data_IF_792843546732
#
_entry.id   IF_792843546732
#
_cell.length_a   1.000
_cell.length_b   1.000
_cell.length_c   1.000
_cell.angle_alpha   90.00
_cell.angle_beta   90.00
_cell.angle_gamma   90.00
#
_symmetry.space_group_name_H-M   'P 1'
#
loop_
_entity.id
_entity.type
_entity.pdbx_description
1 polymer ?
#
# COMPACT_ATOMS: atom_id res chain seq x y z
N UNK A 1 4.31 8.01 20.15
CA UNK A 1 3.02 8.58 20.39
C UNK A 1 2.07 7.51 21.09
N UNK A 2 2.89 6.05 20.95
CA UNK A 2 1.94 4.92 21.70
C UNK A 2 0.37 4.74 20.60
N UNK A 3 -0.40 3.68 21.33
CA UNK A 3 -1.83 3.60 21.02
C UNK A 3 -2.57 5.05 21.27
N UNK A 4 -2.10 5.43 21.98
CA UNK A 4 -3.23 6.45 22.58
C UNK A 4 -3.43 7.50 21.36
N UNK A 5 -1.80 7.99 20.42
CA UNK A 5 -1.34 8.94 19.72
C UNK A 5 -2.07 8.06 18.05
N UNK A 6 -2.15 6.74 18.06
CA UNK A 6 -2.73 5.86 16.79
C UNK A 6 -4.21 6.44 17.00
N UNK A 7 -4.61 6.19 18.21
CA UNK A 7 -6.48 6.25 18.32
C UNK A 7 -6.83 7.78 18.26
N UNK A 8 -5.97 8.86 18.76
CA UNK A 8 -6.64 10.40 18.48
C UNK A 8 -6.15 10.55 16.96
N UNK A 9 -5.49 10.32 16.31
CA UNK A 9 -5.00 10.24 14.53
C UNK A 9 -6.80 9.66 14.17
N UNK A 10 -6.71 8.88 14.31
CA UNK A 10 -8.42 7.74 13.82
C UNK A 10 -8.86 9.01 14.15
N UNK A 11 -9.66 9.14 15.30
CA UNK A 11 -10.49 9.84 16.14
C UNK A 11 -10.81 11.50 15.35
N UNK A 12 -9.51 11.52 15.06
CA UNK A 12 -9.44 13.50 14.24
C UNK A 12 -9.38 12.88 12.85
N UNK A 13 -9.55 12.34 11.96
CA UNK A 13 -9.46 11.52 10.95
C UNK A 13 -10.91 11.17 10.69
N UNK A 14 -11.96 10.88 11.45
CA UNK A 14 -13.18 10.30 11.09
C UNK A 14 -13.87 11.75 11.76
N UNK A 15 -13.38 12.71 12.30
CA UNK A 15 -14.13 13.98 12.66
C UNK A 15 -14.42 14.56 11.52
N UNK A 16 -12.88 14.66 10.52
CA UNK A 16 -13.05 15.43 9.19
C UNK A 16 -13.02 14.53 8.24
N UNK A 17 -13.82 13.34 8.57
CA UNK A 17 -14.43 12.42 7.13
C UNK A 17 -13.97 12.28 6.09
N UNK A 18 -12.26 11.76 6.81
CA UNK A 18 -11.46 11.58 6.20
C UNK A 18 -11.15 9.51 6.34
N UNK A 19 -11.60 9.07 5.18
CA UNK A 19 -11.34 7.60 5.48
C UNK A 19 -9.72 6.89 5.53
N UNK A 20 -9.71 6.08 6.87
CA UNK A 20 -8.39 5.61 7.09
C UNK A 20 -8.61 4.49 6.90
N UNK A 21 -6.90 3.74 6.81
CA UNK A 21 -6.70 2.19 6.76
C UNK A 21 -5.41 2.23 7.33
N UNK A 22 -5.47 0.95 7.97
CA UNK A 22 -3.90 0.13 8.40
C UNK A 22 -4.04 -0.55 9.38
N UNK A 23 -3.25 -1.92 10.04
CA UNK A 23 -3.32 -2.36 11.17
C UNK A 23 -4.55 -3.34 10.96
N UNK A 24 -5.47 -3.17 11.96
CA UNK A 24 -6.73 -3.75 11.70
C UNK A 24 -8.23 -2.81 11.39
N UNK A 25 -8.03 -1.83 11.20
CA UNK A 25 -8.47 -0.88 10.01
C UNK A 25 -8.78 -1.24 8.95
N UNK A 26 -9.52 -1.22 7.78
CA UNK A 26 -10.04 -1.82 6.55
C UNK A 26 -10.71 -0.69 5.79
N UNK A 27 -10.86 -0.81 4.42
CA UNK A 27 -11.83 0.10 3.80
C UNK A 27 -11.82 -0.78 2.66
N UNK A 28 -13.08 -0.37 2.36
CA UNK A 28 -13.30 -0.88 1.19
C UNK A 28 -14.04 0.52 0.68
N UNK A 29 -13.67 1.31 -0.98
CA UNK A 29 -14.43 2.27 -1.42
C UNK A 29 -14.66 1.74 -2.78
N UNK A 30 -15.67 2.24 -3.31
CA UNK A 30 -16.55 2.34 -4.73
C UNK A 30 -16.02 3.25 -5.94
N UNK A 31 -15.11 2.83 -6.60
CA UNK A 31 -14.97 3.45 -7.67
C UNK A 31 -15.38 2.83 -8.95
N UNK A 32 -16.37 3.74 -9.57
CA UNK A 32 -17.20 3.73 -11.02
C UNK A 32 -18.05 2.10 -10.59
N UNK A 33 -18.21 1.62 -9.87
CA UNK A 33 -19.06 0.51 -9.48
C UNK A 33 -18.05 -0.44 -8.56
N UNK A 34 -17.22 -0.49 -8.97
CA UNK A 34 -16.14 -1.29 -8.44
C UNK A 34 -15.41 -1.01 -6.71
N UNK A 35 -15.64 -2.60 -5.88
CA UNK A 35 -15.46 -2.14 -4.89
C UNK A 35 -13.83 -2.38 -5.00
N UNK A 36 -13.31 -1.59 -4.28
CA UNK A 36 -11.68 -1.50 -3.99
C UNK A 36 -11.10 -1.62 -2.67
N UNK A 37 -10.82 -2.50 -2.07
CA UNK A 37 -10.71 -2.81 -0.77
C UNK A 37 -8.95 -2.78 -0.33
N UNK A 38 -8.89 -1.88 0.90
CA UNK A 38 -7.79 -0.89 1.47
C UNK A 38 -7.34 -1.34 2.43
N UNK A 39 -6.10 -2.52 2.30
CA UNK A 39 -5.49 -2.82 3.72
C UNK A 39 -3.92 -1.91 3.94
N UNK A 40 -3.36 -2.33 5.09
CA UNK A 40 -2.37 -1.63 5.85
C UNK A 40 -1.84 -2.45 6.62
N UNK A 41 0.01 -2.24 6.77
CA UNK A 41 0.50 -2.75 7.65
C UNK A 41 1.63 -2.48 7.98
N UNK A 42 2.48 -2.57 8.85
CA UNK A 42 3.63 -2.61 9.48
C UNK A 42 4.90 -3.85 9.15
N UNK A 43 6.02 -4.47 8.23
CA UNK A 43 6.30 -5.40 8.19
C UNK A 43 7.98 -5.41 8.16
N UNK A 44 8.56 -6.21 9.18
CA UNK A 44 9.87 -5.69 9.79
C UNK A 44 10.74 -7.22 9.14
N UNK A 45 9.62 -8.48 8.92
CA UNK A 45 10.24 -9.61 8.41
C UNK A 45 8.65 -10.13 7.61
N UNK A 46 9.72 -11.46 6.91
CA UNK A 46 8.38 -12.22 6.13
C UNK A 46 7.53 -12.79 7.01
N UNK A 47 7.35 -13.11 8.05
CA UNK A 47 6.34 -13.73 9.06
C UNK A 47 5.69 -12.62 9.37
N UNK A 48 5.94 -11.45 9.42
CA UNK A 48 4.87 -10.65 9.89
C UNK A 48 4.37 -9.96 8.43
N UNK A 49 4.86 -9.70 7.66
CA UNK A 49 4.32 -9.36 6.25
C UNK A 49 2.93 -10.61 5.43
N UNK A 50 3.02 -11.46 5.68
CA UNK A 50 2.67 -12.63 5.46
C UNK A 50 1.35 -12.69 6.69
N UNK A 51 1.53 -12.73 7.56
CA UNK A 51 0.55 -12.67 8.66
C UNK A 51 -0.56 -11.80 8.25
N UNK A 52 0.18 -10.20 7.83
CA UNK A 52 -0.80 -9.02 7.40
C UNK A 52 -1.44 -9.15 6.62
N UNK A 53 -1.10 -10.26 5.24
CA UNK A 53 -1.72 -10.14 3.89
C UNK A 53 -2.77 -11.37 4.66
N UNK A 54 -2.41 -12.24 5.49
CA UNK A 54 -4.05 -13.47 5.52
C UNK A 54 -4.69 -12.74 6.53
N UNK A 55 -4.53 -11.95 7.76
CA UNK A 55 -5.65 -11.35 8.51
C UNK A 55 -6.58 -10.53 7.35
N UNK A 56 -5.68 -9.58 6.57
CA UNK A 56 -6.51 -8.68 5.72
C UNK A 56 -7.27 -9.75 4.63
N UNK A 57 -7.26 -10.64 3.70
CA UNK A 57 -7.66 -11.45 3.40
C UNK A 57 -8.90 -12.41 4.49
N UNK A 58 -8.55 -12.97 5.32
CA UNK A 58 -9.51 -12.77 6.44
C UNK A 58 -10.47 -12.25 6.48
N UNK A 59 -10.23 -10.77 6.93
CA UNK A 59 -11.29 -9.90 6.88
C UNK A 59 -11.85 -9.95 5.38
N UNK A 60 -11.31 -9.85 4.52
CA UNK A 60 -12.34 -9.39 3.54
C UNK A 60 -13.29 -10.91 2.50
N UNK A 61 -12.86 -11.59 3.12
CA UNK A 61 -13.58 -13.20 2.61
C UNK A 61 -15.19 -13.35 2.29
N UNK A 62 -15.50 -12.23 3.01
CA UNK A 62 -17.19 -12.15 2.71
C UNK A 62 -17.80 -10.93 2.00
N UNK A 63 -16.82 -9.97 2.02
CA UNK A 63 -17.25 -8.93 1.31
C UNK A 63 -16.57 -8.73 -0.12
N UNK A 64 -16.48 -9.36 -1.12
CA UNK A 64 -16.12 -9.92 -2.50
C UNK A 64 -15.76 -8.39 -2.75
N UNK A 65 -14.66 -8.22 -2.60
CA UNK A 65 -13.64 -6.63 -3.18
C UNK A 65 -13.62 -7.27 -4.59
N UNK A 66 -13.54 -6.35 -5.62
CA UNK A 66 -13.36 -6.69 -7.20
C UNK A 66 -11.96 -6.80 -7.05
N UNK A 67 -10.85 -5.66 -6.10
CA UNK A 67 -9.66 -5.12 -6.73
C UNK A 67 -9.24 -5.17 -4.73
N UNK A 68 -7.97 -5.52 -4.59
CA UNK A 68 -7.37 -5.92 -3.10
C UNK A 68 -6.25 -4.90 -3.80
N UNK A 69 -5.69 -3.99 -2.46
CA UNK A 69 -4.58 -3.21 -2.67
C UNK A 69 -4.05 -3.16 -1.15
N UNK A 70 -2.75 -3.48 -1.09
CA UNK A 70 -1.87 -3.80 0.22
C UNK A 70 -0.93 -2.73 0.58
N UNK A 71 -0.98 -2.07 1.42
CA UNK A 71 0.18 -0.89 1.60
C UNK A 71 1.25 -1.26 2.65
N UNK A 72 2.03 -1.16 2.64
CA UNK A 72 3.40 -1.74 3.73
C UNK A 72 4.48 -0.42 4.00
N UNK A 73 4.27 -0.17 5.56
CA UNK A 73 5.34 -0.09 5.93
C UNK A 73 6.32 -1.10 6.47
N UNK A 74 7.98 -0.52 5.36
CA UNK A 74 9.00 -1.44 5.09
C UNK A 74 9.97 -1.37 4.97
N UNK A 75 11.31 -2.24 4.62
CA UNK A 75 12.55 -2.13 4.16
C UNK A 75 13.18 -1.16 5.22
N UNK A 76 14.22 -0.39 4.78
CA UNK A 76 15.23 0.13 5.45
C UNK A 76 15.34 1.63 4.98
N UNK A 77 15.44 2.24 5.59
CA UNK A 77 15.95 4.01 5.25
C UNK A 77 16.66 4.22 4.23
N UNK A 78 16.79 5.45 2.94
CA UNK A 78 17.53 5.52 2.38
C UNK A 78 18.90 4.70 1.30
N UNK A 79 17.90 3.18 1.36
CA UNK A 79 18.05 2.23 0.39
C UNK A 79 17.25 2.64 -0.52
N UNK A 80 18.25 2.48 -1.80
CA UNK A 80 17.56 2.77 -2.92
C UNK A 80 16.68 1.44 -3.81
N UNK A 81 17.82 0.35 -3.52
CA UNK A 81 17.07 -0.57 -3.92
C UNK A 81 16.21 -1.80 -2.74
N UNK A 82 15.34 -2.35 -3.20
CA UNK A 82 14.23 -3.10 -2.38
C UNK A 82 15.62 -3.98 -2.10
N UNK A 83 14.81 -4.92 -0.20
CA UNK A 83 15.59 -6.34 -0.15
C UNK A 83 14.35 -7.27 -0.37
N UNK A 84 15.33 -8.49 0.23
CA UNK A 84 14.74 -9.62 -0.33
C UNK A 84 13.38 -9.86 0.62
N UNK A 85 13.07 -9.72 1.80
CA UNK A 85 12.29 -9.03 2.65
C UNK A 85 11.11 -8.59 2.03
N UNK A 86 11.02 -7.66 1.45
CA UNK A 86 10.32 -6.67 0.53
C UNK A 86 9.90 -7.39 -0.18
N UNK A 87 10.75 -7.95 -1.32
CA UNK A 87 10.05 -9.09 -2.80
C UNK A 87 9.53 -10.32 -1.81
N UNK A 88 9.97 -11.01 -0.94
CA UNK A 88 8.89 -12.48 -0.55
C UNK A 88 7.43 -12.04 0.11
N UNK A 89 7.58 -10.73 0.58
CA UNK A 89 6.25 -10.60 1.21
C UNK A 89 5.36 -9.80 -0.05
N UNK A 90 5.93 -8.91 -0.68
CA UNK A 90 4.83 -8.36 -1.54
C UNK A 90 4.52 -9.57 -3.19
N UNK A 91 5.29 -10.37 -3.16
CA UNK A 91 4.99 -11.48 -4.03
C UNK A 91 4.05 -12.52 -3.46
N UNK A 92 4.41 -12.78 -1.97
CA UNK A 92 3.22 -13.79 -1.22
C UNK A 92 2.26 -12.78 -0.96
N UNK A 93 1.69 -11.61 -1.22
CA UNK A 93 0.58 -10.95 -1.18
C UNK A 93 0.20 -10.75 -2.50
N UNK A 94 0.80 -10.54 -3.82
CA UNK A 94 0.36 -10.94 -5.28
C UNK A 94 -0.15 -12.43 -5.35
N UNK A 95 0.57 -13.17 -4.76
CA UNK A 95 0.07 -14.71 -4.80
C UNK A 95 -1.39 -15.37 -4.21
N UNK A 96 -1.43 -14.38 -3.33
CA UNK A 96 -3.01 -15.14 -2.26
C UNK A 96 -3.85 -13.47 -3.11
N UNK A 97 -3.80 -13.18 -4.08
CA UNK A 97 -4.90 -12.17 -4.80
C UNK A 97 -4.93 -10.43 -4.67
N UNK A 98 -3.85 -10.06 -3.95
CA UNK A 98 -4.17 -8.56 -4.56
C UNK A 98 -3.54 -8.37 -5.36
N UNK A 99 -3.83 -7.25 -6.15
CA UNK A 99 -3.52 -6.92 -7.20
C UNK A 99 -2.90 -5.66 -7.64
N UNK A 100 -2.30 -4.91 -6.37
CA UNK A 100 -1.78 -3.87 -6.03
C UNK A 100 -0.85 -4.20 -4.91
N UNK A 101 0.58 -3.88 -4.61
CA UNK A 101 1.21 -3.63 -3.47
C UNK A 101 2.30 -2.62 -3.28
N UNK A 102 1.63 -1.25 -2.43
CA UNK A 102 2.12 0.21 -2.17
C UNK A 102 3.22 0.13 -0.92
N UNK A 103 4.30 0.69 -1.35
CA UNK A 103 5.69 0.52 -0.39
C UNK A 103 5.85 1.90 0.36
N UNK A 104 6.07 2.09 1.89
CA UNK A 104 6.38 3.24 2.54
C UNK A 104 7.47 2.96 3.25
N UNK A 105 8.31 3.90 4.25
CA UNK A 105 9.10 4.14 4.83
C UNK A 105 10.59 4.24 4.38
N UNK A 106 11.19 3.65 3.09
CA UNK A 106 12.33 3.64 2.48
C UNK A 106 12.96 5.39 2.48
N UNK A 107 12.09 6.28 2.33
CA UNK A 107 11.73 7.50 2.55
C UNK A 107 12.82 8.15 1.02
N UNK A 108 12.62 7.20 0.12
CA UNK A 108 13.46 7.24 -1.08
C UNK A 108 12.52 6.68 -2.23
N UNK A 109 12.69 6.80 -3.14
CA UNK A 109 11.99 6.12 -4.52
C UNK A 109 12.41 4.89 -4.85
N UNK A 110 12.11 3.45 -4.37
CA UNK A 110 12.31 2.32 -4.72
C UNK A 110 11.85 1.70 -6.37
N UNK A 111 12.14 0.34 -6.81
CA UNK A 111 11.90 0.10 -7.78
C UNK A 111 10.36 -0.14 -8.04
N UNK A 112 9.62 -0.47 -9.30
CA UNK A 112 8.57 -0.54 -9.66
C UNK A 112 8.72 -2.29 -10.19
N UNK A 113 8.02 -3.57 -10.21
CA UNK A 113 7.70 -4.36 -10.17
C UNK A 113 6.23 -5.12 -10.84
N UNK A 114 6.27 -5.48 -12.33
CA UNK A 114 5.50 -6.45 -12.53
C UNK A 114 5.47 -7.73 -12.20
N UNK A 115 4.48 -7.85 -11.22
CA UNK A 115 4.98 -9.69 -10.87
C UNK A 115 3.65 -10.64 -11.36
N UNK A 116 3.55 -11.01 -12.49
CA UNK A 116 2.19 -12.09 -12.71
C UNK A 116 1.17 -11.24 -12.67
N UNK A 117 -0.09 -11.22 -12.00
CA UNK A 117 -0.71 -9.75 -13.23
C UNK A 117 -1.07 -8.48 -11.84
N UNK A 118 -0.01 -8.60 -10.93
CA UNK A 118 0.09 -7.66 -9.83
C UNK A 118 1.02 -6.89 -9.97
N UNK A 119 0.92 -5.78 -9.73
CA UNK A 119 1.78 -4.92 -9.34
C UNK A 119 2.76 -3.97 -8.13
N UNK A 120 4.29 -3.79 -7.77
CA UNK A 120 4.35 -3.77 -6.72
C UNK A 120 5.07 -2.84 -6.90
N UNK A 121 5.27 -1.40 -6.30
CA UNK A 121 5.54 -0.44 -6.00
C UNK A 121 6.25 -0.82 -4.43
N UNK A 122 7.75 -0.44 -4.20
CA UNK A 122 8.12 -1.03 -3.30
C UNK A 122 9.13 0.11 -2.69
N UNK A 123 8.77 1.13 -2.85
CA UNK A 123 8.52 2.56 -2.13
C UNK A 123 8.26 3.95 -3.29
N UNK A 124 6.92 4.71 -2.24
CA UNK A 124 7.08 6.37 -3.19
C UNK A 124 7.55 7.16 -2.28
N UNK A 125 9.03 6.65 -1.83
CA UNK A 125 9.28 7.58 -1.09
C UNK A 125 8.46 8.95 0.23
N UNK A 126 8.88 10.03 0.29
CA UNK A 126 7.51 10.77 0.76
C UNK A 126 6.69 11.63 -0.15
N UNK A 127 5.50 11.39 0.63
CA UNK A 127 4.66 12.97 -0.53
C UNK A 127 4.29 13.81 0.88
N UNK A 128 3.96 13.93 1.78
CA UNK A 128 4.02 15.04 2.65
C UNK A 128 3.93 14.64 4.06
N UNK A 129 5.60 15.13 4.40
CA UNK A 129 6.33 15.03 5.30
C UNK A 129 6.68 16.01 6.44
N UNK A 130 5.63 16.00 7.47
CA UNK A 130 5.85 17.20 8.72
C UNK A 130 6.92 16.93 9.66
N UNK A 131 7.88 15.82 9.82
CA UNK A 131 8.47 15.52 10.75
C UNK A 131 10.02 15.81 10.08
N UNK A 132 10.23 16.12 8.86
CA UNK A 132 11.86 16.73 8.18
C UNK A 132 11.16 18.16 7.38
N UNK A 133 11.58 19.29 7.24
CA UNK A 133 11.57 19.94 6.19
C UNK A 133 12.48 20.32 5.29
N UNK A 134 13.42 19.29 5.30
CA UNK A 134 14.77 19.34 4.04
C UNK A 134 15.26 18.12 4.63
N UNK A 135 14.53 17.55 3.58
CA UNK A 135 14.83 15.90 3.45
C UNK A 135 16.11 15.39 2.61
N UNK A 136 17.13 14.71 2.99
CA UNK A 136 18.37 14.68 2.16
C UNK A 136 17.67 14.62 0.66
N UNK A 137 16.91 13.64 0.73
CA UNK A 137 16.63 13.33 -0.86
C UNK A 137 15.04 13.46 -1.24
N UNK A 138 14.32 14.87 -2.05
CA UNK A 138 13.40 15.28 -2.30
C UNK A 138 12.59 14.64 -3.53
N UNK A 139 13.26 13.35 -4.13
CA UNK A 139 12.49 12.96 -4.74
C UNK A 139 11.43 11.92 -4.64
N UNK A 140 10.14 12.07 -4.79
CA UNK A 140 8.72 11.34 -4.43
C UNK A 140 8.42 11.01 -6.07
N UNK A 141 7.24 10.18 -5.74
CA UNK A 141 6.19 9.44 -6.75
C UNK A 141 4.88 9.22 -6.44
N UNK A 142 3.75 9.64 -7.10
CA UNK A 142 2.60 9.48 -7.11
C UNK A 142 2.09 8.24 -8.15
N UNK A 143 1.97 6.75 -8.02
CA UNK A 143 1.30 6.43 -8.85
C UNK A 143 -0.46 6.52 -9.57
N UNK A 144 -0.15 6.57 -10.90
CA UNK A 144 -1.64 6.74 -11.32
C UNK A 144 -2.34 5.30 -11.53
N UNK A 145 -2.73 4.16 -11.01
CA UNK A 145 -3.29 2.72 -11.51
C UNK A 145 -4.61 2.72 -11.93
N UNK A 146 -4.52 2.21 -13.51
CA UNK A 146 -5.70 2.32 -14.39
C UNK A 146 -5.66 0.60 -14.46
N UNK A 147 -7.26 0.25 -14.23
CA UNK A 147 -7.95 -1.17 -14.11
C UNK A 147 -9.15 -1.44 -14.90
N UNK A 148 -8.44 -2.25 -15.61
CA UNK A 148 -9.64 -2.38 -16.64
C UNK A 148 -10.59 -3.83 -16.39
N UNK A 149 -12.13 -3.12 -16.19
CA UNK A 149 -12.32 -4.75 -16.14
C UNK A 149 -13.98 -5.28 -17.10
N UNK A 150 -13.22 -6.18 -17.29
CA UNK A 150 -14.90 -6.88 -18.38
C UNK A 150 -16.02 -7.84 -17.57
N UNK A 151 -17.13 -7.37 -17.29
CA UNK A 151 -18.19 -7.32 -16.32
C UNK A 151 -17.17 -7.60 -14.57
N UNK A 152 -16.64 -8.52 -14.00
CA UNK A 152 -16.39 -8.70 -13.05
C UNK A 152 -15.04 -9.69 -12.85
N UNK A 153 -14.55 -9.01 -14.86
CA UNK A 153 -13.27 -9.95 -14.78
C UNK A 153 -12.11 -8.82 -15.06
N UNK A 154 -10.75 -8.86 -13.82
CA UNK A 154 -9.84 -8.17 -14.27
C UNK A 154 -9.03 -8.48 -15.24
N UNK A 155 -8.83 -7.61 -16.61
CA UNK A 155 -8.33 -7.84 -18.04
C UNK A 155 -7.55 -7.21 -17.81
N UNK A 156 -6.92 -6.05 -17.94
CA UNK A 156 -5.75 -5.24 -17.68
C UNK A 156 -5.52 -4.54 -16.31
N UNK A 157 -4.47 -4.35 -16.25
CA UNK A 157 -4.10 -3.28 -14.92
C UNK A 157 -2.86 -2.29 -16.01
N UNK A 158 -2.40 -1.02 -15.23
CA UNK A 158 -1.63 -0.25 -16.27
C UNK A 158 -1.29 0.59 -14.83
N UNK A 159 0.33 0.85 -14.73
CA UNK A 159 0.74 1.74 -13.67
C UNK A 159 1.50 2.89 -14.46
N UNK A 160 1.27 4.67 -13.92
CA UNK A 160 2.30 5.37 -14.63
C UNK A 160 2.80 6.10 -13.47
N UNK A 161 3.83 6.20 -13.34
CA UNK A 161 4.72 6.84 -12.45
C UNK A 161 4.53 9.00 -12.94
N UNK A 162 3.82 9.31 -11.48
CA UNK A 162 4.40 10.48 -11.83
C UNK A 162 4.71 11.11 -10.45
N UNK A 163 6.51 11.63 -11.31
CA UNK A 163 7.58 12.03 -10.57
C UNK A 163 7.09 13.45 -9.94
N UNK A 164 7.57 13.53 -8.85
CA UNK A 164 6.96 14.55 -7.77
C UNK A 164 8.54 14.80 -7.05
N UNK A 165 8.61 16.80 -6.47
CA UNK A 165 9.25 17.05 -5.76
C UNK A 165 9.10 17.52 -4.46
N UNK A 166 9.89 16.90 -3.40
CA UNK A 166 8.87 17.58 -2.22
C UNK A 166 9.79 18.21 -1.11
#
# INVERSE_FOLDING_TARGET
YGEQGFNDTLQTLQAADVPAFGYDHYQIIEVKGKRVALAGAKAWSVAQGKAAVDQALAHFKDQNPDYLIMSFHWGQERQYHQNATQQAISRYAIDRGFKAVLGHHPHVVQGIERYKQGVIVYSLANFVFGGNGNPSDKDSVAVHLRVDFAGDTLVAQDITALPLLV
#
